data_IF_539168031534
#
_entry.id   IF_539168031534
#
_cell.length_a   1.000
_cell.length_b   1.000
_cell.length_c   1.000
_cell.angle_alpha   90.00
_cell.angle_beta   90.00
_cell.angle_gamma   90.00
#
_symmetry.space_group_name_H-M   'P 1'
#
loop_
_entity.id
_entity.type
_entity.pdbx_description
1 polymer ?
#
# COMPACT_ATOMS: atom_id res chain seq x y z
N UNK A 1 14.92 31.10 68.11
CA UNK A 1 15.83 31.16 66.97
C UNK A 1 15.93 29.61 66.18
N UNK A 2 15.53 29.85 64.78
CA UNK A 2 14.91 30.95 64.05
C UNK A 2 13.71 29.68 62.91
N UNK A 3 12.62 30.98 62.63
CA UNK A 3 11.97 30.57 61.98
C UNK A 3 12.13 31.01 60.68
N UNK A 4 12.33 29.82 59.73
CA UNK A 4 11.78 30.31 58.38
C UNK A 4 10.91 30.30 57.41
N UNK A 5 10.21 31.59 57.12
CA UNK A 5 9.25 31.54 56.14
C UNK A 5 9.30 31.55 55.26
N UNK A 6 8.68 30.65 54.04
CA UNK A 6 8.65 30.72 52.85
C UNK A 6 7.25 31.17 52.37
N UNK A 7 6.84 32.13 51.40
CA UNK A 7 5.74 32.51 51.48
C UNK A 7 4.85 31.31 50.02
N UNK A 8 3.56 31.61 50.06
CA UNK A 8 2.98 30.20 49.33
C UNK A 8 2.64 30.88 48.00
N UNK A 9 2.85 29.68 47.14
CA UNK A 9 2.58 29.18 45.78
C UNK A 9 1.65 28.53 46.04
N UNK A 10 -0.05 29.57 45.69
CA UNK A 10 -1.17 29.77 44.84
C UNK A 10 -1.54 28.13 44.32
N UNK A 11 -2.45 27.49 45.40
CA UNK A 11 -2.64 26.40 44.72
C UNK A 11 -3.89 26.39 43.79
N UNK A 12 -3.43 26.21 41.91
CA UNK A 12 -4.70 26.71 41.27
C UNK A 12 -5.39 25.75 41.51
N UNK A 13 -6.62 25.32 42.06
CA UNK A 13 -7.42 24.21 41.77
C UNK A 13 -7.76 24.47 40.30
N UNK A 14 -7.47 23.44 39.62
CA UNK A 14 -7.84 23.55 37.88
C UNK A 14 -8.67 22.56 38.23
N UNK A 15 -10.25 22.87 38.69
CA UNK A 15 -11.52 21.57 38.06
C UNK A 15 -11.53 21.36 36.84
N UNK A 16 -11.36 19.80 37.25
CA UNK A 16 -11.34 18.86 36.29
C UNK A 16 -12.69 18.92 35.63
N UNK A 17 -12.27 19.98 34.30
CA UNK A 17 -13.88 20.16 33.22
C UNK A 17 -13.65 18.60 32.53
N UNK A 18 -14.33 17.78 33.12
CA UNK A 18 -15.30 16.65 32.20
C UNK A 18 -15.78 17.26 30.52
N UNK A 19 -14.98 17.20 29.89
CA UNK A 19 -15.72 17.76 28.45
C UNK A 19 -15.85 16.39 28.07
N UNK A 20 -17.22 15.98 28.98
CA UNK A 20 -17.60 14.11 27.86
C UNK A 20 -17.64 15.00 26.71
N UNK A 21 -17.23 14.67 25.42
CA UNK A 21 -17.20 14.74 24.38
C UNK A 21 -18.36 13.40 24.06
N UNK A 22 -19.67 13.48 23.52
CA UNK A 22 -20.17 12.30 23.35
C UNK A 22 -19.36 11.49 21.44
N UNK A 23 -19.10 10.44 21.62
CA UNK A 23 -18.76 9.47 20.95
C UNK A 23 -20.19 9.33 20.30
N UNK A 24 -20.49 10.26 19.41
CA UNK A 24 -21.53 10.08 18.06
C UNK A 24 -20.38 9.34 16.98
N UNK A 25 -20.77 7.95 17.22
CA UNK A 25 -20.94 7.27 16.02
C UNK A 25 -21.34 7.79 14.39
N UNK A 26 -20.49 8.36 13.81
CA UNK A 26 -20.35 8.85 12.22
C UNK A 26 -19.81 7.54 11.41
N UNK A 27 -20.50 6.55 11.61
CA UNK A 27 -20.44 5.31 10.36
C UNK A 27 -22.21 5.91 10.41
N UNK A 28 -22.37 6.70 9.51
CA UNK A 28 -23.82 6.15 8.51
C UNK A 28 -23.87 7.85 7.71
N UNK A 29 -22.97 8.40 6.95
CA UNK A 29 -23.58 9.30 6.63
C UNK A 29 -23.94 8.32 5.28
N UNK A 30 -25.34 8.17 4.45
CA UNK A 30 -26.26 7.93 3.21
C UNK A 30 -25.98 9.02 2.46
N UNK A 31 -24.34 9.59 2.54
CA UNK A 31 -24.36 10.21 1.75
C UNK A 31 -24.18 10.16 -0.05
N UNK A 32 -25.14 10.55 -0.48
CA UNK A 32 -25.09 10.39 -1.89
C UNK A 32 -23.99 10.87 -2.81
N UNK A 33 -22.61 9.91 -2.73
CA UNK A 33 -21.49 10.34 -3.61
C UNK A 33 -22.18 10.42 -4.93
N UNK A 34 -22.49 11.41 -5.04
CA UNK A 34 -22.46 12.17 -6.64
C UNK A 34 -22.37 11.40 -7.94
N UNK A 35 -22.62 11.29 -9.16
CA UNK A 35 -22.54 9.83 -10.16
C UNK A 35 -21.25 10.16 -10.79
N UNK A 36 -20.69 8.44 -9.99
CA UNK A 36 -18.98 8.34 -10.12
C UNK A 36 -19.77 7.37 -11.96
N UNK A 37 -18.22 7.46 -12.38
CA UNK A 37 -18.00 6.58 -13.39
C UNK A 37 -18.48 5.22 -13.87
N UNK A 38 -19.34 4.47 -12.41
CA UNK A 38 -19.73 3.26 -12.11
C UNK A 38 -21.13 3.17 -12.09
N UNK A 39 -21.83 4.33 -11.59
CA UNK A 39 -22.67 4.58 -11.08
C UNK A 39 -24.07 4.04 -11.62
N UNK A 40 -23.52 3.63 -13.16
CA UNK A 40 -24.50 3.14 -14.07
C UNK A 40 -24.49 1.67 -14.35
N UNK A 41 -22.97 0.93 -13.57
CA UNK A 41 -22.29 -0.29 -13.25
C UNK A 41 -23.84 -1.10 -13.23
N UNK A 42 -24.37 -2.26 -13.74
CA UNK A 42 -24.95 -3.34 -12.69
C UNK A 42 -24.36 -4.12 -11.54
N UNK A 43 -24.77 -3.89 -10.76
CA UNK A 43 -24.13 -4.60 -9.52
C UNK A 43 -24.04 -6.07 -9.90
N UNK A 44 -22.58 -6.24 -9.54
CA UNK A 44 -21.62 -7.74 -9.75
C UNK A 44 -22.81 -8.64 -9.45
N UNK A 45 -23.69 -9.81 -10.20
CA UNK A 45 -24.43 -10.66 -9.57
C UNK A 45 -23.46 -11.87 -9.91
N UNK A 46 -23.43 -12.61 -8.65
CA UNK A 46 -22.59 -13.68 -8.17
C UNK A 46 -22.37 -14.70 -9.26
N UNK A 47 -23.70 -14.64 -10.53
CA UNK A 47 -23.54 -15.27 -11.25
C UNK A 47 -22.72 -14.92 -12.52
N UNK A 48 -22.13 -13.95 -12.72
CA UNK A 48 -21.52 -12.79 -14.20
C UNK A 48 -19.91 -13.21 -13.93
N UNK A 49 -19.61 -13.53 -12.97
CA UNK A 49 -18.26 -13.28 -12.33
C UNK A 49 -17.26 -14.15 -13.10
N UNK A 50 -18.07 -15.63 -13.77
CA UNK A 50 -17.87 -16.81 -14.31
C UNK A 50 -18.36 -16.62 -15.64
N UNK A 51 -18.98 -15.91 -16.18
CA UNK A 51 -19.80 -15.81 -17.31
C UNK A 51 -18.31 -16.06 -18.70
N UNK A 52 -18.30 -16.82 -19.47
CA UNK A 52 -17.26 -16.86 -20.70
C UNK A 52 -16.16 -17.81 -20.24
N UNK A 53 -15.72 -17.51 -18.30
CA UNK A 53 -14.58 -18.53 -18.17
C UNK A 53 -14.56 -19.94 -17.91
N UNK A 54 -13.45 -21.08 -18.53
CA UNK A 54 -13.35 -22.13 -18.98
C UNK A 54 -14.14 -22.72 -17.54
N UNK A 55 -15.06 -24.13 -17.73
CA UNK A 55 -15.15 -24.75 -17.02
C UNK A 55 -13.42 -25.44 -15.86
N UNK A 56 -13.35 -25.14 -14.54
CA UNK A 56 -12.17 -25.51 -13.57
C UNK A 56 -11.77 -27.07 -14.12
N UNK A 57 -12.40 -27.72 -14.75
CA UNK A 57 -11.93 -29.26 -15.05
C UNK A 57 -11.59 -28.94 -16.84
N UNK A 58 -11.38 -27.92 -17.72
CA UNK A 58 -10.82 -27.52 -18.96
C UNK A 58 -9.88 -26.96 -18.90
N UNK A 59 -9.61 -26.42 -17.20
CA UNK A 59 -8.26 -25.62 -17.25
C UNK A 59 -6.76 -26.04 -17.20
N UNK A 60 -6.07 -26.12 -18.03
CA UNK A 60 -4.45 -26.78 -18.00
C UNK A 60 -3.93 -27.51 -16.55
N UNK A 61 -3.80 -28.28 -16.05
CA UNK A 61 -3.62 -28.88 -14.28
C UNK A 61 -1.88 -28.47 -14.39
N UNK A 62 -2.28 -26.99 -14.19
CA UNK A 62 -0.84 -26.28 -13.63
C UNK A 62 -0.28 -26.49 -12.09
N UNK A 63 -0.54 -27.91 -11.65
CA UNK A 63 -0.22 -28.17 -10.48
C UNK A 63 0.74 -28.84 -10.45
N UNK A 64 1.55 -28.82 -9.51
CA UNK A 64 3.05 -30.19 -9.41
C UNK A 64 1.97 -31.61 -9.27
N UNK A 65 2.33 -32.12 -10.16
CA UNK A 65 1.91 -33.71 -10.65
C UNK A 65 1.86 -34.56 -9.39
N UNK A 66 2.63 -34.36 -8.44
CA UNK A 66 2.66 -35.06 -7.32
C UNK A 66 2.05 -33.89 -5.72
N UNK A 67 1.69 -32.83 -5.94
CA UNK A 67 1.35 -32.42 -5.22
C UNK A 67 -0.48 -32.81 -4.05
N UNK A 68 -0.19 -33.01 -3.03
CA UNK A 68 -1.60 -33.04 -1.97
C UNK A 68 -1.69 -31.75 -1.31
N UNK A 69 -2.53 -30.89 -2.21
CA UNK A 69 -2.91 -29.39 -1.61
C UNK A 69 -4.08 -29.81 -0.47
N UNK A 70 -4.14 -28.81 0.72
CA UNK A 70 -4.82 -28.75 1.88
C UNK A 70 -6.06 -28.28 0.96
N UNK A 71 -7.29 -28.43 1.62
CA UNK A 71 -8.78 -27.74 1.42
C UNK A 71 -8.92 -26.82 1.57
N UNK A 72 -7.95 -26.37 2.64
CA UNK A 72 -7.53 -24.59 3.33
C UNK A 72 -6.36 -24.36 3.34
N UNK A 73 -6.11 -23.05 2.88
CA UNK A 73 -4.66 -22.61 3.19
C UNK A 73 -5.03 -21.01 3.46
N UNK A 74 -4.00 -20.74 4.52
CA UNK A 74 -4.14 -19.44 5.03
C UNK A 74 -2.53 -19.03 5.29
N UNK A 75 -1.98 -18.24 4.74
CA UNK A 75 -0.74 -17.47 4.72
C UNK A 75 -0.61 -16.66 6.12
N UNK A 76 0.09 -17.61 6.95
CA UNK A 76 0.81 -17.20 7.96
C UNK A 76 1.63 -16.19 8.32
N UNK A 77 2.54 -16.66 7.33
CA UNK A 77 3.89 -15.47 7.58
C UNK A 77 3.91 -14.19 6.44
N UNK A 78 3.57 -13.19 6.80
CA UNK A 78 3.41 -12.15 6.12
C UNK A 78 4.14 -10.69 6.30
N UNK A 79 4.26 -10.01 5.86
CA UNK A 79 4.79 -8.38 6.43
C UNK A 79 3.43 -8.09 6.77
N UNK A 80 3.43 -6.66 7.59
CA UNK A 80 1.84 -6.54 7.88
C UNK A 80 1.39 -5.51 6.58
N UNK A 81 0.06 -5.09 6.71
CA UNK A 81 -0.37 -4.82 5.64
C UNK A 81 -0.15 -3.40 5.43
N UNK A 82 0.09 -2.78 4.45
CA UNK A 82 0.15 -1.69 4.17
C UNK A 82 -0.61 -0.88 3.06
N UNK A 83 -0.40 0.60 2.99
CA UNK A 83 -1.64 1.49 2.09
C UNK A 83 -0.81 1.76 1.01
N UNK A 84 -0.87 2.07 -0.58
CA UNK A 84 -0.43 2.53 -1.29
C UNK A 84 -1.06 4.39 -1.30
N UNK A 85 -1.64 4.11 -0.80
CA UNK A 85 -2.53 5.79 -0.49
C UNK A 85 -2.90 5.79 -1.79
N UNK A 86 -2.87 7.31 -2.76
CA UNK A 86 -3.56 7.98 -4.10
C UNK A 86 -2.91 7.68 -5.16
N UNK A 87 -2.44 6.76 -5.17
CA UNK A 87 -1.42 6.11 -6.29
C UNK A 87 -1.82 4.75 -6.48
N UNK A 88 -1.85 4.87 -7.67
CA UNK A 88 -2.14 3.19 -8.74
C UNK A 88 -0.87 2.68 -8.98
N UNK A 89 -0.38 2.13 -7.77
CA UNK A 89 0.74 1.29 -7.63
C UNK A 89 0.63 0.12 -7.25
N UNK A 90 -0.63 -0.44 -7.32
CA UNK A 90 -1.09 -1.84 -6.26
C UNK A 90 0.40 -2.99 -6.92
N UNK A 91 0.35 -3.10 -8.18
CA UNK A 91 1.67 -4.02 -8.18
C UNK A 91 2.67 -4.03 -7.74
N UNK A 92 2.78 -2.90 -7.33
CA UNK A 92 4.52 -2.44 -6.78
C UNK A 92 4.42 -2.86 -5.44
N UNK A 93 3.53 -2.92 -4.74
CA UNK A 93 2.72 -3.27 -3.60
C UNK A 93 3.04 -5.32 -3.36
N UNK A 94 2.38 -5.44 -4.34
CA UNK A 94 2.00 -6.83 -4.45
C UNK A 94 3.32 -7.66 -4.29
N UNK A 95 3.93 -7.05 -5.23
CA UNK A 95 5.32 -7.51 -5.83
C UNK A 95 6.54 -7.52 -4.38
N UNK A 96 6.58 -6.32 -3.90
CA UNK A 96 6.74 -5.85 -2.60
C UNK A 96 6.49 -7.36 -1.92
N UNK A 97 5.52 -7.44 -1.56
CA UNK A 97 4.94 -8.43 -0.29
C UNK A 97 5.10 -9.27 -0.59
N UNK A 98 4.84 -9.50 -1.99
CA UNK A 98 5.32 -11.34 -2.80
C UNK A 98 6.92 -11.27 -2.30
N UNK A 99 8.03 -10.92 -2.08
CA UNK A 99 9.49 -10.64 -2.22
C UNK A 99 9.31 -10.74 -0.14
N UNK A 100 9.26 -9.44 0.98
CA UNK A 100 8.79 -10.12 2.00
C UNK A 100 8.48 -11.21 2.21
N UNK A 101 6.96 -12.07 2.04
CA UNK A 101 7.32 -13.22 2.20
C UNK A 101 8.24 -14.33 1.95
N UNK A 102 8.63 -14.34 0.77
CA UNK A 102 9.53 -15.24 0.32
C UNK A 102 11.23 -15.04 1.70
N UNK A 103 11.42 -13.51 2.02
CA UNK A 103 12.42 -13.26 2.65
C UNK A 103 12.11 -13.90 4.27
N UNK A 104 10.86 -13.89 4.70
CA UNK A 104 10.18 -14.04 5.82
C UNK A 104 10.70 -15.62 6.07
N UNK A 105 9.71 -16.49 5.02
CA UNK A 105 9.99 -18.20 4.69
C UNK A 105 11.31 -18.28 4.98
N UNK A 106 12.34 -17.47 4.50
CA UNK A 106 13.66 -17.92 4.41
C UNK A 106 14.45 -17.61 5.77
N UNK A 107 13.39 -17.19 6.97
CA UNK A 107 14.12 -17.29 7.99
C UNK A 107 14.47 -15.45 8.46
N UNK A 108 14.23 -14.68 7.60
CA UNK A 108 14.09 -13.21 8.24
C UNK A 108 12.74 -12.61 8.97
N UNK A 109 13.30 -12.14 10.04
CA UNK A 109 12.22 -11.73 11.10
C UNK A 109 11.46 -10.91 10.26
N UNK A 110 9.86 -11.36 10.62
CA UNK A 110 8.92 -10.08 9.94
C UNK A 110 9.12 -8.80 10.00
N UNK A 111 9.72 -8.18 11.36
CA UNK A 111 10.36 -6.75 12.04
C UNK A 111 11.42 -6.72 10.87
N UNK A 112 11.75 -7.57 9.97
CA UNK A 112 13.25 -6.58 9.58
C UNK A 112 12.18 -6.81 7.74
N UNK A 113 11.83 -7.90 7.23
CA UNK A 113 11.51 -7.32 6.14
C UNK A 113 10.25 -6.83 5.53
N UNK A 114 10.49 -5.41 5.67
CA UNK A 114 10.45 -4.32 5.12
C UNK A 114 10.71 -3.30 4.28
N UNK A 115 10.04 -3.93 3.02
CA UNK A 115 11.19 -3.27 1.90
C UNK A 115 10.59 -1.98 0.90
N UNK A 116 11.23 -1.21 0.24
CA UNK A 116 10.98 -0.02 -0.41
C UNK A 116 10.28 -0.33 -0.88
N UNK A 117 9.05 -0.33 -0.85
CA UNK A 117 7.85 0.06 -2.59
C UNK A 117 8.38 1.30 -3.44
N UNK A 118 9.05 2.31 -2.79
CA UNK A 118 9.44 4.26 -3.26
C UNK A 118 10.81 3.47 -4.11
N UNK A 119 11.48 2.35 -3.82
CA UNK A 119 12.60 1.84 -4.49
C UNK A 119 12.21 1.28 -5.54
N UNK A 120 11.17 0.61 -5.53
CA UNK A 120 10.63 -0.62 -6.63
C UNK A 120 10.05 0.30 -7.66
N UNK A 121 9.16 1.38 -7.19
CA UNK A 121 8.62 2.17 -8.37
C UNK A 121 9.39 3.26 -9.09
N UNK A 122 10.58 3.65 -8.70
CA UNK A 122 11.98 4.01 -9.12
C UNK A 122 12.68 3.18 -9.92
N UNK A 123 13.05 1.80 -9.32
CA UNK A 123 13.99 0.81 -10.22
C UNK A 123 12.91 -0.04 -11.43
N UNK A 124 11.48 0.14 -11.10
CA UNK A 124 10.50 -0.71 -11.85
C UNK A 124 10.78 0.70 -13.64
N UNK A 125 11.21 1.91 -13.49
CA UNK A 125 10.92 2.59 -14.34
C UNK A 125 12.19 3.15 -14.69
N UNK A 126 13.07 3.09 -14.03
CA UNK A 126 14.99 3.69 -14.07
C UNK A 126 15.99 2.64 -14.60
N UNK A 127 15.63 1.52 -13.88
CA UNK A 127 17.21 0.77 -14.40
C UNK A 127 16.56 -0.49 -14.96
N UNK A 128 17.96 -1.15 -15.90
CA UNK A 128 17.79 -2.13 -17.01
C UNK A 128 16.94 -3.12 -16.87
N UNK A 129 16.02 -3.28 -18.00
CA UNK A 129 14.90 -4.37 -17.20
C UNK A 129 13.33 -3.91 -17.01
N UNK A 130 13.66 -2.54 -16.73
CA UNK A 130 12.58 -1.69 -16.39
C UNK A 130 11.61 -1.21 -17.64
N UNK A 131 10.27 -1.07 -17.42
CA UNK A 131 9.72 -0.24 -18.49
C UNK A 131 8.73 0.86 -18.00
N UNK A 132 7.21 1.30 -18.14
CA UNK A 132 6.35 2.22 -17.60
C UNK A 132 6.87 3.50 -17.31
N UNK A 133 8.19 4.08 -18.31
CA UNK A 133 8.55 5.28 -17.70
C UNK A 133 7.59 5.95 -17.41
N UNK A 134 7.43 6.66 -18.64
CA UNK A 134 6.19 8.23 -18.17
C UNK A 134 4.48 7.60 -17.64
N UNK A 135 4.48 6.31 -16.95
CA UNK A 135 3.09 6.14 -16.55
C UNK A 135 3.11 5.66 -14.56
N UNK A 136 2.14 5.44 -14.06
CA UNK A 136 2.50 5.67 -12.77
C UNK A 136 2.63 4.19 -12.27
N UNK A 137 1.59 2.87 -12.63
CA UNK A 137 2.17 2.01 -12.31
C UNK A 137 3.14 1.19 -13.14
N UNK A 138 2.73 -0.20 -12.88
CA UNK A 138 3.83 -1.15 -13.62
C UNK A 138 3.07 -2.79 -13.30
N UNK A 139 3.76 -3.95 -13.44
CA UNK A 139 3.25 -5.52 -13.86
C UNK A 139 4.20 -6.16 -12.91
N UNK A 140 3.89 -6.98 -12.02
CA UNK A 140 4.22 -8.06 -11.26
C UNK A 140 5.69 -8.77 -11.91
N UNK A 141 5.26 -8.72 -12.96
CA UNK A 141 6.60 -9.46 -13.70
C UNK A 141 7.50 -8.56 -13.66
N UNK A 142 7.61 -7.24 -14.53
CA UNK A 142 8.62 -6.23 -14.36
C UNK A 142 9.42 -5.94 -12.82
N UNK A 143 8.45 -6.12 -11.96
CA UNK A 143 8.56 -5.71 -10.24
C UNK A 143 9.34 -6.80 -10.28
N UNK A 144 9.30 -8.49 -10.41
CA UNK A 144 10.07 -9.12 -9.38
C UNK A 144 11.29 -9.67 -10.71
N UNK A 145 11.61 -8.81 -12.11
CA UNK A 145 12.82 -9.05 -12.36
C UNK A 145 13.38 -8.09 -12.26
N UNK A 146 13.20 -6.79 -12.22
CA UNK A 146 14.47 -5.34 -11.50
C UNK A 146 14.50 -6.32 -10.60
N UNK A 147 13.86 -6.49 -9.18
CA UNK A 147 14.37 -6.86 -8.09
C UNK A 147 15.37 -8.20 -7.92
N UNK A 148 15.12 -9.03 -8.99
CA UNK A 148 15.87 -10.14 -9.16
C UNK A 148 17.74 -10.00 -9.81
N UNK A 149 17.30 -8.94 -10.41
CA UNK A 149 18.48 -8.80 -11.39
C UNK A 149 19.12 -7.20 -10.37
N UNK A 150 18.61 -6.32 -9.39
CA UNK A 150 19.50 -5.24 -8.69
C UNK A 150 18.86 -5.24 -7.55
N UNK A 151 18.32 -6.30 -6.75
CA UNK A 151 17.77 -5.88 -5.51
C UNK A 151 17.00 -5.37 -4.90
N UNK A 152 16.98 -5.22 -3.55
CA UNK A 152 15.55 -4.11 -3.12
C UNK A 152 16.25 -3.53 -1.91
N UNK A 153 16.12 -2.39 -1.70
CA UNK A 153 16.43 -1.83 -0.15
C UNK A 153 15.56 -1.42 1.04
N UNK A 154 16.16 -1.62 2.16
CA UNK A 154 14.94 -1.37 3.60
C UNK A 154 14.00 -0.36 3.18
N UNK A 155 12.50 0.06 3.38
CA UNK A 155 11.82 1.07 3.53
C UNK A 155 12.57 2.24 4.19
N UNK A 156 13.36 1.76 5.28
CA UNK A 156 13.88 2.57 6.12
C UNK A 156 14.88 3.83 5.65
N UNK A 157 15.53 3.17 4.39
CA UNK A 157 16.50 3.54 3.38
C UNK A 157 15.87 4.78 2.45
N UNK A 158 14.66 4.53 1.71
CA UNK A 158 13.89 5.23 1.36
C UNK A 158 12.26 5.01 1.11
N UNK A 159 11.49 5.73 2.37
CA UNK A 159 10.65 5.72 2.60
C UNK A 159 9.03 5.68 1.71
N UNK A 160 7.72 4.94 1.54
CA UNK A 160 6.81 5.44 0.43
C UNK A 160 6.08 6.73 1.05
N UNK A 161 6.49 7.64 -0.50
CA UNK A 161 5.53 8.51 -0.87
C UNK A 161 4.10 8.31 -1.32
N UNK A 162 2.96 8.69 -0.78
CA UNK A 162 1.44 8.67 -0.70
C UNK A 162 1.13 9.04 -1.70
N UNK A 163 1.68 10.15 -2.02
CA UNK A 163 1.03 10.82 -3.30
C UNK A 163 2.33 11.38 -4.05
N UNK A 164 1.76 11.32 -5.67
CA UNK A 164 3.17 11.37 -6.75
C UNK A 164 3.30 13.13 -6.64
N UNK A 165 4.27 13.37 -6.69
CA UNK A 165 4.53 15.05 -7.39
C UNK A 165 3.80 15.79 -8.44
N UNK A 166 3.40 16.66 -7.73
CA UNK A 166 2.63 17.86 -8.53
C UNK A 166 3.32 19.20 -8.87
N UNK A 167 2.32 19.94 -9.29
CA UNK A 167 3.15 21.38 -10.12
C UNK A 167 3.80 22.26 -9.17
N UNK A 168 3.66 21.77 -7.78
CA UNK A 168 4.25 22.36 -6.41
C UNK A 168 6.15 21.81 -5.98
N UNK A 169 5.72 20.78 -6.75
CA UNK A 169 7.29 19.68 -6.42
C UNK A 169 8.09 19.81 -7.85
N UNK A 170 7.37 20.29 -9.43
CA UNK A 170 7.88 20.35 -10.39
C UNK A 170 6.85 20.85 -11.52
N UNK A 171 7.28 21.89 -12.45
CA UNK A 171 6.40 22.49 -13.55
C UNK A 171 5.73 21.69 -14.21
N UNK A 172 6.58 20.43 -14.66
CA UNK A 172 6.21 19.52 -15.63
C UNK A 172 5.58 18.41 -15.29
N UNK A 173 5.23 18.36 -13.65
CA UNK A 173 4.05 17.25 -13.18
C UNK A 173 2.93 18.05 -12.89
N UNK A 174 1.98 17.90 -14.15
CA UNK A 174 0.96 18.29 -14.30
C UNK A 174 0.04 17.55 -13.38
N UNK A 175 -1.17 17.89 -12.42
CA UNK A 175 -2.38 16.70 -11.75
C UNK A 175 -3.10 16.08 -12.92
N UNK A 176 -3.28 14.92 -12.92
CA UNK A 176 -4.30 14.54 -13.73
C UNK A 176 -3.64 14.46 -15.43
N UNK A 177 -2.47 14.64 -15.44
CA UNK A 177 -1.45 14.27 -16.82
C UNK A 177 -1.35 12.99 -17.02
N UNK A 178 -1.02 12.99 -18.16
CA UNK A 178 -0.89 11.44 -18.76
C UNK A 178 0.59 11.41 -19.55
N UNK A 179 1.29 10.54 -19.71
CA UNK A 179 2.41 10.31 -19.74
C UNK A 179 3.86 11.45 -19.38
N UNK A 180 3.41 11.90 -17.87
CA UNK A 180 4.54 12.68 -17.47
C UNK A 180 5.74 12.33 -17.76
N UNK A 181 6.88 13.09 -17.25
CA UNK A 181 8.08 12.93 -17.09
C UNK A 181 8.37 11.69 -15.77
N UNK A 182 9.14 10.53 -16.08
CA UNK A 182 9.39 9.69 -14.71
C UNK A 182 9.47 10.16 -13.34
N UNK A 183 10.21 11.87 -13.29
CA UNK A 183 10.38 12.13 -12.20
C UNK A 183 9.14 11.93 -11.41
N UNK A 184 7.91 12.61 -12.08
CA UNK A 184 6.34 12.95 -11.41
C UNK A 184 6.03 11.44 -10.89
N UNK A 185 6.64 10.35 -11.17
CA UNK A 185 5.82 9.15 -10.61
C UNK A 185 6.70 8.89 -9.74
N UNK A 186 7.87 9.15 -9.24
CA UNK A 186 9.13 8.08 -8.91
C UNK A 186 9.72 8.95 -7.46
N UNK A 187 8.90 10.61 -7.45
CA UNK A 187 9.57 11.27 -6.77
C UNK A 187 11.18 11.41 -6.11
#
# INVERSE_FOLDING_TARGET
>A
MDRAHWPDIMRIRLTAALVALPLFAACATDGDEGPTPFDDDAPVQAGDINEGAPSNSSLPDDNKADANYPAKFELGDQSPVKSQGSRGVCSIFSATAQIENLYIKGGMPVAEADFSEQYLQWGAKNLPGGSFRNTEGSTSDVNLRVTVSHGTVKEAAWPYETAPWNATNDAACVTGGMNLPTKCYTN
#
